data_IF_042018200011
#
_entry.id   IF_042018200011
#
_cell.length_a   1.000
_cell.length_b   1.000
_cell.length_c   1.000
_cell.angle_alpha   90.00
_cell.angle_beta   90.00
_cell.angle_gamma   90.00
#
_symmetry.space_group_name_H-M   'P 1'
#
loop_
_entity.id
_entity.type
_entity.pdbx_description
1 polymer ?
#
# COMPACT_ATOMS: atom_id res chain seq x y z
N UNK A 1 21.82 12.38 -16.39
CA UNK A 1 20.34 12.06 -16.51
C UNK A 1 20.49 11.61 -15.55
N UNK A 2 18.45 11.62 -14.91
CA UNK A 2 18.53 11.36 -13.67
C UNK A 2 17.94 10.06 -13.14
N UNK A 3 18.51 9.22 -12.52
CA UNK A 3 17.72 7.50 -12.26
C UNK A 3 16.94 7.97 -11.05
N UNK A 4 15.95 6.29 -11.21
CA UNK A 4 15.43 6.54 -10.09
C UNK A 4 15.76 5.11 -8.81
N UNK A 5 15.88 4.65 -7.75
CA UNK A 5 16.31 3.84 -7.09
C UNK A 5 14.96 3.51 -6.39
N UNK A 6 14.38 2.32 -6.19
CA UNK A 6 12.64 2.03 -5.59
C UNK A 6 13.53 0.58 -4.19
N UNK A 7 13.07 1.23 -3.60
CA UNK A 7 13.75 -0.41 -2.34
C UNK A 7 12.53 -1.08 -2.32
N UNK A 8 12.35 -2.23 -2.70
CA UNK A 8 11.55 -2.86 -2.47
C UNK A 8 12.00 -4.45 -1.79
N UNK A 9 13.06 -4.71 -1.40
CA UNK A 9 13.48 -5.97 -1.24
C UNK A 9 13.10 -6.45 0.50
N UNK A 10 12.65 -5.79 1.04
CA UNK A 10 11.75 -5.90 2.29
C UNK A 10 10.60 -6.89 2.60
N UNK A 11 10.61 -7.78 3.47
CA UNK A 11 9.80 -9.00 3.82
C UNK A 11 8.35 -8.33 3.69
N UNK A 12 8.59 -7.12 4.66
CA UNK A 12 7.40 -6.50 5.23
C UNK A 12 6.58 -7.49 6.19
N UNK A 13 6.91 -7.92 7.14
CA UNK A 13 6.45 -8.51 8.15
C UNK A 13 4.74 -7.58 9.28
N UNK A 14 4.73 -6.25 9.17
CA UNK A 14 4.13 -5.50 9.38
C UNK A 14 2.85 -5.59 9.19
N UNK A 15 3.13 -6.26 7.79
CA UNK A 15 1.76 -6.54 6.49
C UNK A 15 1.16 -7.97 6.76
N UNK A 16 1.68 -8.59 7.45
CA UNK A 16 0.78 -9.80 7.16
C UNK A 16 -0.52 -9.91 7.78
N UNK A 17 -1.25 -10.89 7.18
CA UNK A 17 -1.02 -12.10 6.77
C UNK A 17 -0.69 -11.79 5.00
N UNK A 18 -0.76 -10.90 3.95
CA UNK A 18 -0.96 -10.03 3.06
C UNK A 18 0.52 -10.37 2.15
N UNK A 19 1.34 -9.96 2.81
CA UNK A 19 2.53 -10.60 2.31
C UNK A 19 3.34 -11.68 2.36
N UNK A 20 2.66 -12.95 3.26
CA UNK A 20 3.07 -13.80 3.21
C UNK A 20 3.24 -14.85 1.30
N UNK A 21 1.90 -14.09 0.78
CA UNK A 21 2.02 -14.77 -0.12
C UNK A 21 2.80 -14.06 -1.91
N UNK A 22 2.77 -12.60 -0.98
CA UNK A 22 3.47 -11.60 -1.95
C UNK A 22 4.28 -10.59 -1.64
N UNK A 23 4.95 -9.99 -2.00
CA UNK A 23 5.99 -8.95 -1.58
C UNK A 23 5.12 -7.98 -1.49
N UNK A 24 4.86 -6.88 -0.82
CA UNK A 24 4.74 -5.66 -0.53
C UNK A 24 4.24 -4.59 -2.08
N UNK A 25 5.27 -4.80 -2.50
CA UNK A 25 5.14 -3.06 -3.85
C UNK A 25 4.33 -3.96 -4.56
N UNK A 26 3.48 -5.46 -4.91
CA UNK A 26 2.57 -6.33 -5.51
C UNK A 26 1.31 -5.41 -4.80
N UNK A 27 1.14 -5.40 -3.74
CA UNK A 27 -0.42 -4.91 -2.76
C UNK A 27 -1.08 -4.34 -3.78
N UNK A 28 -1.86 -3.92 -4.13
CA UNK A 28 -2.82 -3.67 -5.21
C UNK A 28 -3.77 -2.07 -4.04
N UNK A 29 -4.14 -1.19 -4.81
CA UNK A 29 -4.46 -0.28 -4.34
C UNK A 29 -5.13 0.56 -5.63
N UNK A 30 -6.46 0.81 -5.22
CA UNK A 30 -7.40 1.09 -6.72
C UNK A 30 -6.80 0.56 -7.74
N UNK A 31 -6.98 -1.10 -7.75
CA UNK A 31 -6.98 -2.00 -8.23
C UNK A 31 -5.55 -2.03 -9.34
N UNK A 32 -4.74 -1.46 -8.58
CA UNK A 32 -3.18 -1.17 -9.31
C UNK A 32 -1.81 -1.57 -7.92
N UNK A 33 -0.91 -1.97 -8.43
CA UNK A 33 0.23 -2.35 -7.62
C UNK A 33 0.45 -1.14 -7.10
N UNK A 34 1.27 -0.68 -5.82
CA UNK A 34 1.73 0.27 -5.31
C UNK A 34 3.03 0.16 -6.16
N UNK A 35 4.25 -0.79 -6.22
CA UNK A 35 4.95 0.14 -7.33
C UNK A 35 4.42 0.48 -8.57
N UNK A 36 3.17 0.30 -8.95
CA UNK A 36 3.21 1.12 -10.63
C UNK A 36 2.77 2.49 -10.02
N UNK A 37 2.11 2.41 -9.00
CA UNK A 37 1.74 4.22 -9.07
C UNK A 37 2.96 4.77 -9.17
N UNK A 38 4.39 4.17 -8.41
CA UNK A 38 5.30 5.06 -8.30
C UNK A 38 6.62 5.13 -9.48
N UNK A 39 5.90 4.02 -10.54
CA UNK A 39 6.55 4.12 -12.11
C UNK A 39 5.88 5.00 -12.78
N UNK A 40 4.47 5.44 -12.68
CA UNK A 40 3.77 6.19 -13.59
C UNK A 40 3.87 7.65 -12.63
N UNK A 41 3.95 7.62 -11.56
CA UNK A 41 4.66 9.05 -11.17
C UNK A 41 6.26 9.48 -11.61
N UNK A 42 6.83 8.29 -11.81
CA UNK A 42 8.74 8.48 -12.64
C UNK A 42 8.48 9.13 -14.07
N UNK A 43 7.35 8.51 -14.79
CA UNK A 43 7.06 8.39 -16.05
C UNK A 43 7.72 10.20 -16.72
N UNK A 44 8.59 10.56 -17.56
CA UNK A 44 9.12 12.11 -18.18
C UNK A 44 9.90 11.99 -16.90
N UNK A 45 10.18 11.65 -15.51
CA UNK A 45 10.80 13.08 -14.93
C UNK A 45 12.57 11.91 -15.07
N UNK A 46 12.24 10.56 -14.99
CA UNK A 46 13.72 9.76 -15.37
C UNK A 46 13.82 8.92 -16.62
N UNK A 47 14.44 8.14 -17.16
CA UNK A 47 14.36 7.50 -18.04
C UNK A 47 14.79 5.80 -17.32
N UNK A 48 15.34 5.82 -16.84
CA UNK A 48 15.93 4.56 -15.72
C UNK A 48 15.57 4.53 -14.51
N UNK A 49 14.71 2.90 -13.92
CA UNK A 49 14.45 2.90 -12.58
C UNK A 49 15.36 1.50 -12.46
N UNK A 50 15.91 1.51 -11.66
CA UNK A 50 16.79 0.37 -10.21
C UNK A 50 15.89 0.05 -9.73
N UNK A 51 15.49 -0.56 -9.41
CA UNK A 51 14.45 -1.60 -8.27
C UNK A 51 15.16 -2.66 -8.05
N UNK A 52 16.03 -2.46 -6.24
CA UNK A 52 16.58 -3.26 -5.21
C UNK A 52 15.10 -4.81 -5.28
N UNK A 53 15.90 -5.11 -5.36
CA UNK A 53 14.74 -6.51 -5.04
C UNK A 53 15.61 -7.70 -3.97
N UNK A 54 14.50 -8.51 -3.14
CA UNK A 54 14.98 -9.52 -2.69
C UNK A 54 13.78 -10.69 -2.38
N UNK A 55 13.04 -9.95 -1.14
CA UNK A 55 11.80 -11.18 -0.72
C UNK A 55 11.05 -11.32 -1.94
N UNK A 56 10.85 -12.29 -2.34
CA UNK A 56 9.80 -12.92 -3.32
C UNK A 56 10.21 -11.79 -4.85
N UNK A 57 11.42 -11.78 -5.03
CA UNK A 57 12.08 -11.21 -6.04
C UNK A 57 11.39 -11.34 -7.57
N UNK A 58 11.26 -12.68 -7.88
CA UNK A 58 11.05 -13.03 -9.09
C UNK A 58 9.28 -12.50 -9.25
N UNK A 59 8.64 -12.31 -8.47
CA UNK A 59 7.41 -12.37 -8.40
C UNK A 59 7.11 -10.77 -8.83
N UNK A 60 8.11 -9.57 -8.68
CA UNK A 60 8.44 -8.21 -9.07
C UNK A 60 9.05 -8.46 -10.99
N UNK A 61 9.70 -9.06 -10.77
CA UNK A 61 10.69 -9.21 -12.17
C UNK A 61 9.26 -9.52 -13.18
N UNK A 62 8.61 -10.56 -12.67
CA UNK A 62 7.82 -11.25 -13.98
C UNK A 62 6.34 -9.95 -13.98
N UNK A 63 6.24 -9.07 -12.59
CA UNK A 63 5.20 -8.38 -12.90
C UNK A 63 5.46 -6.74 -13.64
N UNK A 64 6.86 -6.59 -13.67
CA UNK A 64 7.67 -4.94 -14.10
C UNK A 64 7.78 -5.57 -15.69
N UNK A 65 8.82 -6.73 -15.84
CA UNK A 65 9.74 -6.84 -16.66
C UNK A 65 10.63 -5.90 -16.80
N UNK A 66 11.13 -5.12 -18.02
CA UNK A 66 12.22 -4.75 -18.55
C UNK A 66 12.43 -3.53 -18.50
N UNK A 67 11.06 -3.24 -18.79
CA UNK A 67 10.29 -2.02 -19.37
C UNK A 67 9.25 -1.88 -18.76
N UNK A 68 8.59 -0.19 -18.42
CA UNK A 68 7.47 0.18 -17.80
C UNK A 68 7.13 1.55 -18.38
N UNK A 69 6.39 1.37 -20.02
CA UNK A 69 6.30 2.73 -20.88
C UNK A 69 7.36 3.01 -21.20
N UNK A 70 8.03 4.08 -20.66
CA UNK A 70 8.84 4.94 -21.67
C UNK A 70 10.21 4.33 -20.68
N UNK A 71 10.44 3.88 -19.25
CA UNK A 71 11.16 3.14 -17.85
C UNK A 71 11.49 2.04 -18.28
N UNK A 72 13.31 2.44 -18.58
CA UNK A 72 14.08 0.99 -18.51
C UNK A 72 14.26 0.64 -17.30
N UNK A 73 13.80 -0.49 -16.87
CA UNK A 73 13.85 -0.85 -15.46
C UNK A 73 15.15 -2.25 -15.33
N UNK A 74 15.98 -1.72 -14.48
CA UNK A 74 17.24 -2.75 -13.86
C UNK A 74 16.62 -3.38 -12.47
N UNK A 75 17.06 -4.40 -12.34
CA UNK A 75 17.14 -4.74 -10.96
C UNK A 75 18.49 -5.06 -10.44
N UNK A 76 18.69 -5.39 -8.64
CA UNK A 76 19.48 -4.95 -7.98
C UNK A 76 18.80 -5.83 -6.97
N UNK A 77 19.66 -7.34 -6.55
CA UNK A 77 19.36 -7.98 -5.53
C UNK A 77 20.24 -7.80 -4.13
N UNK A 78 19.06 -7.48 -3.30
CA UNK A 78 19.68 -7.00 -1.82
C UNK A 78 19.74 -8.55 -1.07
N UNK A 79 20.89 -9.50 -1.26
CA UNK A 79 20.97 -10.87 -0.85
C UNK A 79 21.17 -10.90 0.21
N UNK A 80 21.71 -9.69 1.43
CA UNK A 80 21.57 -9.80 2.51
C UNK A 80 20.46 -8.36 2.89
N UNK A 81 19.11 -8.80 3.71
CA UNK A 81 18.35 -7.82 4.48
C UNK A 81 19.51 -7.27 5.20
N UNK A 82 19.95 -5.87 5.41
CA UNK A 82 21.15 -5.98 6.61
C UNK A 82 20.59 -4.09 6.56
N UNK A 83 19.39 -3.96 6.56
CA UNK A 83 18.70 -2.33 6.56
C UNK A 83 18.71 -1.72 5.11
N UNK A 84 18.19 -0.36 5.59
CA UNK A 84 17.90 0.37 4.03
C UNK A 84 19.22 1.25 3.57
N UNK A 85 19.95 1.32 4.18
CA UNK A 85 21.35 1.94 3.92
C UNK A 85 22.05 0.95 2.99
N UNK A 86 22.36 -0.43 3.74
CA UNK A 86 22.93 -1.59 3.28
C UNK A 86 22.49 -1.69 1.61
N UNK A 87 20.98 -1.60 1.50
CA UNK A 87 20.06 -1.52 0.08
C UNK A 87 20.47 -0.43 -0.57
N UNK A 88 20.69 0.51 -0.28
CA UNK A 88 20.95 1.48 -1.53
C UNK A 88 22.65 1.21 -1.78
N UNK A 89 23.18 0.73 -1.02
CA UNK A 89 24.78 0.60 -1.46
C UNK A 89 25.10 -0.43 -2.13
N UNK A 90 24.15 -1.07 -2.37
CA UNK A 90 23.95 -2.48 -3.39
C UNK A 90 23.79 -1.36 -5.03
N UNK A 91 23.66 -0.49 -5.41
CA UNK A 91 23.23 -0.05 -6.43
C UNK A 91 24.17 1.26 -6.82
N UNK A 92 25.42 1.28 -6.25
CA UNK A 92 26.05 2.35 -6.24
C UNK A 92 26.88 2.31 -7.81
N UNK A 93 27.18 1.25 -8.39
CA UNK A 93 28.26 0.79 -9.49
C UNK A 93 27.30 0.95 -10.75
N UNK A 94 25.92 1.29 -10.34
CA UNK A 94 24.74 1.68 -11.46
C UNK A 94 24.66 3.04 -11.65
N UNK A 95 24.91 3.42 -10.69
CA UNK A 95 24.51 5.00 -10.32
C UNK A 95 25.51 6.18 -10.90
N UNK A 96 24.79 6.67 -12.48
CA UNK A 96 25.77 7.44 -12.87
C UNK A 96 25.84 8.74 -12.19
N UNK A 97 25.05 9.56 -11.39
CA UNK A 97 25.61 11.07 -11.03
C UNK A 97 23.61 11.11 -10.17
N UNK A 98 22.82 12.14 -10.15
CA UNK A 98 21.89 12.47 -9.70
C UNK A 98 20.81 11.37 -9.80
N UNK A 99 20.45 10.84 -8.44
CA UNK A 99 19.25 10.27 -8.56
C UNK A 99 18.19 10.46 -7.15
N UNK A 100 17.19 10.12 -7.91
CA UNK A 100 16.49 9.79 -6.65
C UNK A 100 15.66 8.71 -5.69
N UNK A 101 15.57 8.23 -5.12
CA UNK A 101 15.41 7.51 -3.91
C UNK A 101 14.15 7.02 -3.26
N UNK A 102 13.23 6.01 -3.89
CA UNK A 102 11.66 6.31 -2.85
C UNK A 102 11.25 4.83 -2.47
N UNK A 103 10.85 4.58 -1.59
CA UNK A 103 9.82 2.96 -1.13
C UNK A 103 8.90 2.70 -1.81
N UNK A 104 9.25 1.48 -1.74
CA UNK A 104 8.39 0.49 -2.91
C UNK A 104 7.47 -0.09 -2.30
N UNK A 105 6.98 0.95 -1.35
CA UNK A 105 6.20 0.10 -0.02
C UNK A 105 4.68 1.74 0.09
N UNK A 106 5.50 3.00 -0.29
CA UNK A 106 4.16 3.93 -0.59
C UNK A 106 4.05 4.59 -1.84
N UNK A 107 3.17 5.17 -1.66
CA UNK A 107 2.56 6.14 -2.89
C UNK A 107 3.22 7.33 -3.16
N UNK A 108 3.90 8.04 -4.17
CA UNK A 108 4.36 9.50 -4.20
C UNK A 108 3.61 10.16 -5.46
N UNK A 109 3.30 11.42 -5.26
CA UNK A 109 2.53 12.41 -6.04
C UNK A 109 3.60 12.62 -6.98
N UNK A 110 3.39 12.70 -8.28
CA UNK A 110 4.55 13.19 -9.30
C UNK A 110 4.84 14.61 -9.08
N UNK A 111 3.76 15.14 -8.51
CA UNK A 111 4.23 16.84 -8.32
C UNK A 111 5.15 16.88 -7.19
N UNK A 112 5.10 15.62 -6.15
CA UNK A 112 6.42 15.79 -4.86
C UNK A 112 7.30 15.52 -5.37
N UNK A 113 7.49 13.88 -6.24
CA UNK A 113 8.67 13.70 -6.85
C UNK A 113 9.45 14.69 -7.71
N UNK A 114 8.47 15.81 -8.63
CA UNK A 114 8.93 16.93 -9.54
C UNK A 114 9.94 18.20 -8.84
N UNK A 115 9.21 18.37 -7.52
CA UNK A 115 9.12 19.11 -6.61
C UNK A 115 10.55 18.99 -5.78
N UNK A 116 11.24 17.61 -5.27
CA UNK A 116 12.22 17.08 -5.01
C UNK A 116 13.66 17.20 -6.09
N UNK A 117 13.52 17.25 -7.38
CA UNK A 117 14.55 16.99 -8.27
C UNK A 117 14.72 18.09 -8.25
N UNK A 118 13.89 19.28 -8.38
CA UNK A 118 15.04 20.41 -8.77
C UNK A 118 15.99 20.84 -8.10
N UNK A 119 15.98 20.59 -6.83
CA UNK A 119 17.27 20.47 -5.96
C UNK A 119 18.61 19.68 -6.02
N UNK A 120 19.88 19.93 -5.37
CA UNK A 120 20.65 18.52 -5.64
C UNK A 120 20.89 18.17 -4.81
N UNK A 121 20.07 18.26 -3.34
CA UNK A 121 19.61 17.31 -2.43
C UNK A 121 18.53 17.58 -1.51
N UNK A 122 17.97 16.91 -1.52
CA UNK A 122 16.52 16.90 -1.15
C UNK A 122 15.78 15.56 -0.51
N UNK A 123 14.75 16.18 0.40
CA UNK A 123 13.89 15.14 0.48
C UNK A 123 12.52 16.03 0.96
N UNK A 124 11.69 14.62 1.23
CA UNK A 124 10.20 14.80 1.16
C UNK A 124 10.07 14.46 2.75
N UNK A 125 9.41 16.07 3.37
CA UNK A 125 8.73 15.58 4.22
C UNK A 125 7.30 15.77 4.56
N UNK A 126 6.38 14.91 5.59
CA UNK A 126 4.79 15.42 5.91
C UNK A 126 4.60 15.56 6.86
N UNK A 127 3.83 16.72 7.44
CA UNK A 127 3.11 16.87 8.76
C UNK A 127 2.38 15.77 9.12
N UNK A 128 2.53 15.47 10.42
CA UNK A 128 1.71 14.21 10.94
C UNK A 128 1.34 14.40 11.86
N UNK A 129 0.20 13.93 12.60
CA UNK A 129 -0.40 14.13 14.11
C UNK A 129 0.42 13.53 14.75
N UNK A 130 0.98 11.79 14.86
CA UNK A 130 1.83 11.23 15.49
C UNK A 130 3.25 10.87 15.11
N UNK A 131 3.77 11.80 15.14
CA UNK A 131 5.36 11.79 14.23
C UNK A 131 6.58 10.77 15.13
N UNK A 132 5.89 10.33 16.05
CA UNK A 132 6.63 8.80 17.00
C UNK A 132 6.63 7.52 16.21
N UNK A 133 5.82 7.21 15.14
CA UNK A 133 5.48 6.20 14.12
C UNK A 133 7.01 6.21 13.41
N UNK A 134 7.01 7.10 13.12
CA UNK A 134 8.28 7.41 11.60
C UNK A 134 9.49 8.22 12.40
N UNK A 135 10.59 8.00 11.16
CA UNK A 135 11.81 9.11 11.61
C UNK A 135 11.60 10.61 10.80
N UNK A 136 11.62 11.82 11.66
CA UNK A 136 11.22 12.81 11.94
C UNK A 136 12.57 13.77 11.65
N UNK A 137 12.00 14.96 10.52
CA UNK A 137 12.75 15.64 10.38
C UNK A 137 13.22 16.93 11.08
N UNK A 138 14.27 17.54 11.78
CA UNK A 138 14.54 18.83 12.17
C UNK A 138 14.94 19.77 11.16
N UNK A 139 14.17 20.87 10.73
CA UNK A 139 14.68 21.59 9.87
C UNK A 139 14.49 23.02 10.46
N UNK A 140 15.26 24.21 9.66
CA UNK A 140 15.32 25.19 9.72
C UNK A 140 15.02 26.21 8.88
N UNK A 141 13.82 26.74 8.30
CA UNK A 141 12.95 27.08 6.95
C UNK A 141 12.78 25.57 6.47
N UNK A 142 13.84 25.90 5.41
CA UNK A 142 13.63 24.77 4.76
C UNK A 142 14.76 23.85 4.49
N UNK A 143 15.79 24.26 5.15
CA UNK A 143 16.95 23.02 5.17
C UNK A 143 16.85 22.58 6.47
N UNK A 144 17.14 21.11 6.13
CA UNK A 144 17.72 19.59 6.72
C UNK A 144 18.81 20.18 7.97
N UNK A 145 18.55 19.52 9.60
CA UNK A 145 19.64 19.82 9.99
C UNK A 145 19.52 18.46 10.69
N UNK A 146 18.56 17.85 10.68
CA UNK A 146 18.98 16.45 11.26
C UNK A 146 17.75 15.60 11.24
N UNK A 147 17.83 14.12 10.77
CA UNK A 147 16.99 13.15 11.32
C UNK A 147 16.75 12.08 12.25
N UNK A 148 15.80 12.37 12.79
CA UNK A 148 15.88 11.85 14.18
C UNK A 148 14.94 10.22 13.94
N UNK A 149 15.34 8.75 13.67
CA UNK A 149 14.49 7.61 13.76
C UNK A 149 13.54 7.60 14.75
N UNK A 150 12.05 7.96 15.10
CA UNK A 150 11.29 6.94 15.83
C UNK A 150 11.77 7.92 17.53
N UNK A 151 11.47 9.12 17.79
CA UNK A 151 12.00 9.71 18.48
C UNK A 151 10.86 9.20 19.43
N UNK A 152 11.40 9.43 21.01
CA UNK A 152 10.77 9.10 22.02
C UNK A 152 9.87 9.93 23.31
N UNK A 153 10.39 11.81 22.53
CA UNK A 153 10.03 12.86 23.04
C UNK A 153 9.28 13.63 21.81
N UNK A 154 8.64 14.32 21.51
CA UNK A 154 8.10 15.48 20.87
C UNK A 154 9.67 15.90 20.43
N UNK A 155 10.24 15.59 18.75
CA UNK A 155 10.82 16.90 18.19
C UNK A 155 10.29 17.35 16.92
N UNK A 156 9.69 17.09 16.40
CA UNK A 156 9.11 17.63 14.79
C UNK A 156 8.15 16.96 14.60
N UNK A 157 6.96 17.49 13.76
CA UNK A 157 5.69 16.79 12.73
C UNK A 157 6.27 16.33 11.51
N UNK A 158 7.28 16.84 11.02
CA UNK A 158 7.76 16.42 9.85
C UNK A 158 8.20 15.15 10.03
N UNK A 159 7.55 14.11 9.28
CA UNK A 159 7.58 12.67 9.50
C UNK A 159 8.82 13.13 7.50
N UNK A 160 9.42 11.23 7.98
CA UNK A 160 10.26 11.03 6.61
C UNK A 160 9.31 10.35 5.85
N UNK A 161 9.33 10.81 4.60
CA UNK A 161 8.25 10.14 4.03
C UNK A 161 9.36 8.69 3.25
N UNK A 162 10.59 8.30 3.09
CA UNK A 162 11.10 7.72 2.44
C UNK A 162 11.44 8.32 1.30
N UNK A 163 10.91 9.40 0.55
CA UNK A 163 11.55 9.80 -0.29
C UNK A 163 12.80 10.75 -0.53
N UNK A 164 14.17 10.48 -1.15
CA UNK A 164 15.10 11.45 -1.04
C UNK A 164 16.23 11.95 -2.41
N UNK A 165 16.43 12.44 -2.23
CA UNK A 165 17.42 13.56 -3.96
C UNK A 165 18.80 13.25 -3.34
N UNK A 166 19.68 12.24 -3.84
CA UNK A 166 21.39 12.13 -3.67
C UNK A 166 21.98 12.35 -5.26
N UNK A 167 23.08 12.59 -5.13
CA UNK A 167 24.04 12.55 -6.08
C UNK A 167 25.43 11.04 -5.41
N UNK A 168 26.12 10.46 -6.73
CA UNK A 168 26.49 9.48 -6.82
C UNK A 168 27.88 9.78 -4.92
N UNK A 169 27.49 10.81 -4.81
CA UNK A 169 28.73 11.15 -3.49
C UNK A 169 28.64 10.81 -2.37
N UNK A 170 27.34 9.95 -1.95
CA UNK A 170 26.68 9.87 -1.12
C UNK A 170 27.51 8.45 -0.47
N UNK A 171 27.78 7.62 -1.67
CA UNK A 171 28.40 6.41 -1.36
C UNK A 171 29.68 6.49 -1.08
N UNK A 172 30.96 8.07 -0.35
CA UNK A 172 31.60 8.40 0.01
C UNK A 172 31.87 8.16 1.71
N UNK A 173 30.89 7.79 2.19
CA UNK A 173 30.37 7.80 3.19
C UNK A 173 30.27 6.37 3.52
N UNK A 174 30.81 6.08 4.69
CA UNK A 174 31.28 4.78 5.53
C UNK A 174 29.73 4.86 6.69
N UNK A 175 28.77 4.04 6.21
CA UNK A 175 27.47 3.58 6.89
C UNK A 175 28.32 2.76 8.38
N UNK A 176 27.58 3.07 9.66
CA UNK A 176 27.64 2.12 10.71
C UNK A 176 26.29 1.78 10.90
N UNK A 177 26.72 0.54 11.45
CA UNK A 177 25.34 -0.43 12.34
C UNK A 177 24.64 0.57 13.17
N UNK A 178 23.56 1.00 13.24
CA UNK A 178 22.82 1.43 14.21
C UNK A 178 22.19 0.42 15.04
N UNK A 179 21.64 1.39 16.76
CA UNK A 179 21.38 -0.02 17.22
C UNK A 179 20.39 -0.97 17.15
N UNK A 180 20.16 -1.01 16.11
CA UNK A 180 19.00 -1.96 15.57
C UNK A 180 19.83 -3.22 14.62
N UNK A 181 21.49 -2.78 14.47
CA UNK A 181 22.19 -4.12 13.86
C UNK A 181 22.34 -3.96 12.76
N UNK A 182 21.16 -2.42 11.59
CA UNK A 182 21.07 -2.33 10.68
C UNK A 182 22.00 -1.14 9.91
N UNK A 183 22.31 -0.84 8.62
CA UNK A 183 22.68 -0.15 7.94
C UNK A 183 21.61 1.06 7.64
N UNK A 184 21.37 2.02 8.06
CA UNK A 184 20.47 2.95 7.88
C UNK A 184 20.35 4.01 7.05
N UNK A 185 19.25 3.92 5.58
CA UNK A 185 19.43 5.27 4.65
C UNK A 185 19.84 6.75 5.27
N UNK A 186 18.79 6.68 6.66
CA UNK A 186 19.17 8.23 7.36
C UNK A 186 20.83 8.66 7.98
N UNK A 187 21.14 7.27 8.07
CA UNK A 187 22.74 7.77 8.80
C UNK A 187 23.50 8.66 7.37
N UNK A 188 23.38 8.16 5.96
CA UNK A 188 23.67 8.87 5.18
C UNK A 188 23.38 10.58 4.88
N UNK A 189 21.69 10.70 5.29
CA UNK A 189 21.29 12.23 5.23
C UNK A 189 22.26 12.90 6.73
N UNK A 190 22.61 12.28 7.72
CA UNK A 190 22.83 12.84 9.26
C UNK A 190 24.54 13.47 8.88
N UNK A 191 25.22 12.25 8.00
CA UNK A 191 26.66 12.58 7.53
C UNK A 191 26.70 13.65 6.06
N UNK A 192 25.37 13.82 5.51
CA UNK A 192 25.20 15.05 4.45
C UNK A 192 24.83 16.33 4.58
N UNK A 193 24.35 16.32 5.79
CA UNK A 193 23.54 17.60 6.60
C UNK A 193 24.98 18.07 7.47
N UNK A 194 26.13 17.97 7.21
CA UNK A 194 27.37 18.00 8.17
C UNK A 194 28.52 18.95 6.94
N UNK A 195 28.19 18.39 5.89
CA UNK A 195 28.72 19.18 4.59
C UNK A 195 28.10 19.60 3.34
N UNK A 196 26.75 19.47 3.36
CA UNK A 196 25.97 20.06 2.22
C UNK A 196 24.54 20.33 2.64
N UNK A 197 23.82 21.88 1.84
CA UNK A 197 22.64 21.89 2.16
C UNK A 197 21.46 20.93 1.77
N UNK A 198 20.73 20.26 2.52
CA UNK A 198 19.82 19.62 2.23
C UNK A 198 18.14 20.40 2.15
N UNK A 199 17.45 20.11 0.87
CA UNK A 199 16.35 20.88 0.91
C UNK A 199 15.02 19.89 1.65
N UNK A 200 14.34 20.38 2.71
CA UNK A 200 13.05 19.36 3.19
C UNK A 200 11.93 20.20 2.28
N UNK A 201 11.52 19.54 1.03
CA UNK A 201 9.94 19.78 0.20
C UNK A 201 8.86 19.15 1.33
N UNK A 202 7.95 19.65 1.43
CA UNK A 202 6.49 19.46 2.26
C UNK A 202 5.48 18.87 0.94
N UNK A 203 5.30 17.76 1.56
CA UNK A 203 3.95 16.78 0.99
C UNK A 203 3.20 18.00 0.10
N UNK A 204 3.00 18.34 -1.37
CA UNK A 204 1.57 19.45 -1.43
C UNK A 204 0.45 18.76 -2.45
N UNK A 205 1.16 17.28 -3.05
CA UNK A 205 0.57 16.51 -3.26
C UNK A 205 -0.40 15.02 -2.93
N UNK A 206 0.58 13.90 -2.61
CA UNK A 206 0.17 12.66 -1.81
C UNK A 206 1.48 12.33 -1.17
N UNK A 207 1.20 11.39 -0.26
CA UNK A 207 2.06 10.52 0.13
C UNK A 207 0.87 9.79 0.89
N UNK A 208 1.15 7.99 0.60
CA UNK A 208 0.37 7.24 1.03
C UNK A 208 1.10 6.15 1.77
N UNK A 209 1.16 6.14 2.62
CA UNK A 209 2.19 5.18 3.28
C UNK A 209 1.30 3.65 3.52
N UNK A 210 1.66 2.76 3.32
CA UNK A 210 1.15 1.35 3.60
C UNK A 210 1.91 0.70 4.40
N UNK A 211 2.18 0.83 5.94
CA UNK A 211 2.39 0.15 6.89
C UNK A 211 2.19 -1.02 7.30
N UNK A 212 0.84 -1.21 7.59
CA UNK A 212 0.12 -1.99 8.44
C UNK A 212 -1.26 -2.41 6.94
N UNK A 213 -1.81 -3.90 7.01
CA UNK A 213 -2.54 -4.03 5.69
C UNK A 213 -4.16 -2.76 5.94
N UNK A 214 -4.32 -2.80 7.13
CA UNK A 214 -5.66 -1.98 7.45
C UNK A 214 -5.27 -0.39 6.50
N UNK A 215 -3.84 0.34 6.22
CA UNK A 215 -3.62 1.24 5.54
C UNK A 215 -3.55 1.08 4.01
N UNK A 216 -3.96 -0.40 3.52
CA UNK A 216 -4.48 0.07 2.15
C UNK A 216 -5.98 0.27 1.94
N UNK A 217 -6.54 0.41 2.97
CA UNK A 217 -8.14 1.05 2.84
C UNK A 217 -8.05 2.51 2.91
N UNK A 218 -7.13 3.12 4.12
CA UNK A 218 -6.98 4.71 3.75
C UNK A 218 -6.35 5.07 2.51
N UNK A 219 -5.38 4.02 2.02
CA UNK A 219 -4.48 4.45 0.45
C UNK A 219 -5.89 4.76 -1.14
N UNK A 220 -6.28 3.55 -0.47
CA UNK A 220 -7.81 2.91 -1.53
C UNK A 220 -8.74 4.01 -1.34
N UNK A 221 -8.97 4.76 0.01
CA UNK A 221 -10.10 5.39 -0.16
C UNK A 221 -9.58 6.99 -0.71
N UNK A 222 -8.24 7.65 0.18
CA UNK A 222 -7.95 8.57 -1.38
C UNK A 222 -7.93 8.55 -3.16
N UNK A 223 -7.27 7.62 -3.42
CA UNK A 223 -6.93 7.38 -4.88
C UNK A 223 -8.82 7.46 -5.30
N UNK A 224 -9.26 6.06 -4.48
CA UNK A 224 -10.89 6.20 -5.15
C UNK A 224 -11.82 7.36 -4.96
N UNK A 225 -11.29 8.26 -3.97
CA UNK A 225 -12.16 9.74 -4.29
C UNK A 225 -11.82 10.65 -5.27
N UNK A 226 -10.73 10.60 -5.95
CA UNK A 226 -9.97 11.24 -6.91
C UNK A 226 -10.65 10.54 -8.41
N UNK A 227 -11.58 9.92 -8.51
CA UNK A 227 -11.68 8.78 -10.03
C UNK A 227 -12.43 9.51 -10.88
N UNK A 228 -12.67 9.77 -11.94
CA UNK A 228 -13.37 10.09 -12.69
C UNK A 228 -14.16 8.61 -13.44
N UNK A 229 -15.72 9.14 -14.14
CA UNK A 229 -16.83 7.91 -14.53
C UNK A 229 -15.67 7.40 -16.17
N UNK A 230 -15.11 6.06 -15.95
CA UNK A 230 -15.20 4.94 -16.74
C UNK A 230 -15.75 3.97 -17.22
N UNK A 231 -16.60 3.68 -17.95
CA UNK A 231 -17.55 2.63 -18.19
C UNK A 231 -16.95 1.93 -18.94
N UNK A 232 -16.25 0.43 -19.18
CA UNK A 232 -16.39 -0.17 -20.03
C UNK A 232 -16.69 -1.32 -20.00
N UNK A 233 -17.34 -1.46 -19.07
CA UNK A 233 -18.26 -2.97 -18.96
C UNK A 233 -19.74 -2.43 -19.15
N UNK A 234 -20.65 -3.74 -19.35
CA UNK A 234 -22.23 -3.78 -19.30
C UNK A 234 -22.53 -3.35 -17.90
N UNK A 235 -23.43 -2.35 -17.76
CA UNK A 235 -24.57 -1.92 -16.84
C UNK A 235 -25.78 -2.21 -17.52
N UNK A 236 -26.74 -3.17 -16.02
CA UNK A 236 -28.16 -3.77 -16.73
C UNK A 236 -29.19 -2.65 -16.49
N UNK A 237 -30.54 -2.85 -17.05
CA UNK A 237 -31.24 -1.36 -16.43
C UNK A 237 -31.93 -1.96 -14.85
N UNK A 238 -31.91 -1.25 -14.70
CA UNK A 238 -32.07 -1.04 -13.10
C UNK A 238 -30.71 -0.98 -12.10
N UNK A 239 -30.06 -0.95 -12.46
CA UNK A 239 -28.90 -0.31 -11.76
C UNK A 239 -28.54 0.94 -11.15
N UNK A 240 -28.61 1.40 -9.83
CA UNK A 240 -28.64 2.71 -8.98
C UNK A 240 -26.99 3.09 -9.15
N UNK A 241 -26.75 4.40 -9.33
CA UNK A 241 -25.36 4.65 -9.06
C UNK A 241 -25.36 6.38 -8.72
N UNK A 242 -25.04 6.55 -7.44
CA UNK A 242 -24.96 7.80 -6.49
C UNK A 242 -23.85 7.95 -6.19
N UNK A 243 -23.10 8.63 -7.56
CA UNK A 243 -20.99 8.26 -7.05
C UNK A 243 -20.41 8.60 -8.33
N UNK A 244 -19.01 8.40 -8.17
CA UNK A 244 -18.38 8.03 -9.33
C UNK A 244 -18.23 6.61 -9.71
N UNK A 245 -18.34 6.04 -10.90
CA UNK A 245 -17.81 4.66 -10.82
C UNK A 245 -16.99 4.38 -12.21
N UNK A 246 -15.86 3.48 -12.39
CA UNK A 246 -14.78 3.24 -13.34
C UNK A 246 -15.22 1.26 -12.91
N UNK A 247 -15.34 0.91 -14.38
CA UNK A 247 -15.79 -0.48 -14.58
C UNK A 247 -14.76 -1.23 -16.06
N UNK A 248 -13.95 -1.86 -15.36
CA UNK A 248 -13.44 -3.16 -16.28
C UNK A 248 -14.00 -3.01 -17.82
N UNK A 249 -13.04 -3.74 -18.32
CA UNK A 249 -13.80 -4.67 -19.65
C UNK A 249 -14.51 -6.08 -19.67
N UNK A 250 -15.32 -6.45 -19.79
CA UNK A 250 -15.76 -7.64 -19.62
C UNK A 250 -16.75 -7.88 -18.24
N UNK A 251 -16.92 -6.82 -17.45
CA UNK A 251 -17.45 -6.68 -16.25
C UNK A 251 -18.98 -6.13 -16.63
N UNK A 252 -19.82 -7.10 -15.92
CA UNK A 252 -21.24 -7.14 -15.70
C UNK A 252 -21.85 -6.86 -14.32
N UNK A 253 -22.44 -5.48 -14.52
CA UNK A 253 -23.24 -5.17 -13.51
C UNK A 253 -25.09 -5.29 -13.26
N UNK A 254 -25.51 -6.26 -12.70
CA UNK A 254 -26.70 -6.62 -12.71
C UNK A 254 -27.92 -6.15 -12.26
N UNK A 255 -28.99 -6.03 -12.93
CA UNK A 255 -30.37 -5.34 -12.14
C UNK A 255 -30.17 -5.78 -11.01
N UNK A 256 -30.96 -4.40 -10.07
CA UNK A 256 -31.16 -4.38 -8.94
C UNK A 256 -30.16 -4.19 -8.07
N UNK A 257 -28.73 -3.48 -8.57
CA UNK A 257 -27.38 -3.69 -7.64
C UNK A 257 -27.62 -2.11 -7.35
N UNK A 258 -27.39 -1.59 -5.71
CA UNK A 258 -27.18 0.01 -5.51
C UNK A 258 -25.68 0.31 -5.36
N UNK A 259 -25.16 1.23 -6.04
CA UNK A 259 -24.17 1.80 -5.41
C UNK A 259 -24.09 3.15 -5.29
N UNK A 260 -23.44 3.61 -3.99
CA UNK A 260 -23.01 4.83 -3.34
C UNK A 260 -21.69 4.97 -3.42
N UNK A 261 -21.21 6.01 -2.91
CA UNK A 261 -20.12 6.77 -3.34
C UNK A 261 -19.16 6.10 -4.31
N UNK A 262 -17.84 6.25 -4.33
CA UNK A 262 -16.90 5.97 -5.37
C UNK A 262 -16.46 4.59 -5.56
N UNK A 263 -16.41 3.44 -6.78
CA UNK A 263 -16.49 2.22 -6.71
C UNK A 263 -15.57 2.27 -7.91
N UNK A 264 -14.29 1.31 -7.80
CA UNK A 264 -13.70 0.95 -8.61
C UNK A 264 -13.67 -0.61 -9.44
N UNK A 265 -14.22 -1.39 -10.01
CA UNK A 265 -14.57 -2.74 -11.05
C UNK A 265 -13.49 -2.89 -11.88
N UNK A 266 -12.95 -4.14 -11.63
CA UNK A 266 -12.07 -4.07 -12.53
C UNK A 266 -12.53 -5.09 -13.86
N UNK A 267 -11.65 -5.89 -14.54
CA UNK A 267 -12.52 -6.94 -15.68
C UNK A 267 -12.45 -8.00 -15.23
N UNK A 268 -13.52 -8.39 -16.38
CA UNK A 268 -13.99 -9.64 -16.26
C UNK A 268 -15.06 -10.20 -15.01
N UNK A 269 -15.76 -8.78 -14.23
CA UNK A 269 -16.41 -9.08 -12.74
C UNK A 269 -18.06 -9.28 -13.22
N UNK A 270 -18.36 -10.46 -11.93
CA UNK A 270 -20.01 -10.06 -12.01
C UNK A 270 -20.22 -9.70 -10.85
N UNK A 271 -21.12 -8.34 -11.23
CA UNK A 271 -21.91 -7.97 -9.99
C UNK A 271 -23.04 -8.21 -9.81
N UNK A 272 -23.98 -8.33 -8.97
CA UNK A 272 -24.87 -8.82 -8.62
C UNK A 272 -25.62 -9.90 -8.90
N UNK A 273 -26.93 -9.88 -8.77
CA UNK A 273 -27.81 -8.87 -8.57
C UNK A 273 -28.15 -8.46 -7.18
N UNK A 274 -28.93 -7.15 -7.21
CA UNK A 274 -29.57 -6.86 -5.94
C UNK A 274 -28.28 -6.94 -4.61
N UNK A 275 -26.77 -6.27 -5.15
CA UNK A 275 -26.15 -6.16 -4.55
C UNK A 275 -25.88 -4.56 -3.90
N UNK A 276 -25.35 -4.11 -2.68
CA UNK A 276 -25.00 -3.01 -2.11
C UNK A 276 -23.41 -2.94 -2.08
N UNK A 277 -22.91 -1.77 -3.30
CA UNK A 277 -21.72 -1.29 -2.79
C UNK A 277 -21.77 0.26 -2.41
N UNK A 278 -20.85 0.26 -1.41
CA UNK A 278 -20.90 1.76 -0.84
C UNK A 278 -19.69 2.26 -0.09
N UNK A 279 -19.35 3.41 -0.33
CA UNK A 279 -18.07 4.07 0.37
C UNK A 279 -17.42 3.97 -1.08
N UNK A 280 -15.81 3.95 -0.53
CA UNK A 280 -14.66 4.35 -1.49
C UNK A 280 -14.19 2.72 -1.20
N UNK A 281 -14.77 1.85 -2.25
CA UNK A 281 -14.45 0.86 -2.47
C UNK A 281 -13.55 -0.07 -3.54
N UNK A 282 -12.90 -0.89 -3.80
CA UNK A 282 -11.80 -1.50 -4.89
C UNK A 282 -12.29 -2.62 -4.93
N UNK A 283 -12.64 -3.28 -6.22
CA UNK A 283 -13.05 -4.72 -6.56
C UNK A 283 -12.11 -5.09 -7.70
N UNK A 284 -11.45 -6.00 -7.26
CA UNK A 284 -10.01 -6.55 -8.54
C UNK A 284 -11.12 -7.40 -9.53
N UNK A 285 -9.78 -7.49 -10.52
CA UNK A 285 -10.65 -8.36 -11.44
C UNK A 285 -11.23 -9.60 -11.65
N UNK A 286 -12.12 -10.32 -12.45
CA UNK A 286 -12.50 -11.56 -11.97
C UNK A 286 -12.86 -12.12 -10.84
N UNK A 287 -13.55 -10.91 -9.88
CA UNK A 287 -14.35 -11.03 -8.36
C UNK A 287 -15.88 -11.36 -9.22
N UNK A 288 -16.46 -11.98 -8.41
CA UNK A 288 -17.78 -12.48 -8.45
C UNK A 288 -18.32 -12.02 -6.55
N UNK A 289 -19.61 -10.74 -6.90
CA UNK A 289 -19.82 -10.04 -6.06
C UNK A 289 -21.27 -10.10 -6.29
N UNK A 290 -22.24 -11.43 -5.14
CA UNK A 290 -23.43 -11.58 -5.71
C UNK A 290 -24.46 -10.91 -5.63
N UNK A 291 -25.48 -12.18 -5.24
CA UNK A 291 -27.17 -11.62 -4.95
C UNK A 291 -27.11 -10.96 -2.95
N UNK A 292 -27.56 -10.15 -2.85
CA UNK A 292 -28.01 -9.68 -1.68
C UNK A 292 -26.57 -9.53 -0.86
N UNK A 293 -25.31 -9.54 -1.63
CA UNK A 293 -24.21 -8.49 -1.15
C UNK A 293 -24.09 -7.19 -0.55
N UNK A 294 -23.72 -7.17 0.51
CA UNK A 294 -23.25 -5.86 1.33
C UNK A 294 -21.62 -5.61 0.58
N UNK A 295 -20.85 -4.55 -0.18
CA UNK A 295 -19.36 -4.21 -0.10
C UNK A 295 -19.22 -2.87 0.74
N UNK A 296 -18.88 -2.36 1.58
CA UNK A 296 -18.56 -1.40 2.27
C UNK A 296 -16.87 -0.80 2.45
N UNK A 297 -16.72 0.40 2.17
CA UNK A 297 -15.05 1.09 1.92
C UNK A 297 -14.42 -0.24 2.42
N UNK A 298 -13.88 -0.92 1.26
CA UNK A 298 -13.28 -2.15 1.13
C UNK A 298 -12.47 -2.27 0.16
N UNK A 299 -11.10 -3.39 0.37
CA UNK A 299 -10.43 -3.81 -0.84
C UNK A 299 -10.54 -5.00 -1.01
N UNK A 300 -11.18 -5.20 -2.62
CA UNK A 300 -11.42 -6.37 -2.77
C UNK A 300 -10.19 -7.21 -3.80
N UNK A 301 -9.07 -7.81 -3.60
CA UNK A 301 -8.32 -8.62 -4.80
C UNK A 301 -8.59 -9.40 -6.13
N UNK A 302 -7.96 -9.53 -6.65
CA UNK A 302 -8.31 -10.68 -8.03
C UNK A 302 -9.09 -11.90 -7.57
N UNK A 303 -10.18 -12.15 -8.28
CA UNK A 303 -10.66 -13.39 -7.96
C UNK A 303 -10.97 -13.79 -7.00
N UNK A 304 -11.39 -12.74 -6.38
CA UNK A 304 -12.18 -13.33 -4.94
C UNK A 304 -13.83 -12.81 -5.46
N UNK A 305 -14.03 -14.32 -4.41
CA UNK A 305 -15.99 -14.52 -4.41
C UNK A 305 -16.49 -14.45 -3.33
N UNK A 306 -17.46 -13.09 -3.26
CA UNK A 306 -18.47 -13.32 -2.16
C UNK A 306 -20.29 -13.31 -2.96
N UNK A 307 -20.50 -14.44 -3.04
CA UNK A 307 -21.55 -14.74 -3.83
C UNK A 307 -22.92 -14.75 -3.08
N UNK A 308 -22.98 -14.81 -1.84
CA UNK A 308 -24.41 -14.53 -1.58
C UNK A 308 -24.19 -13.76 -0.43
N UNK A 309 -25.47 -13.16 0.30
CA UNK A 309 -26.13 -12.99 0.98
C UNK A 309 -25.02 -12.39 2.48
N UNK A 310 -24.30 -11.97 1.90
CA UNK A 310 -22.16 -11.43 3.18
C UNK A 310 -22.58 -9.75 3.02
N UNK A 311 -22.11 -9.12 4.74
CA UNK A 311 -21.43 -8.17 4.51
C UNK A 311 -19.95 -7.72 4.58
N UNK A 312 -19.47 -7.66 3.80
CA UNK A 312 -18.22 -7.12 3.71
C UNK A 312 -17.41 -5.57 4.16
N UNK A 313 -17.31 -5.34 5.64
CA UNK A 313 -16.89 -3.58 6.00
C UNK A 313 -15.62 -3.62 6.37
N UNK A 314 -15.12 -2.72 5.99
CA UNK A 314 -14.09 -1.75 6.08
C UNK A 314 -12.47 -3.25 5.95
N UNK A 315 -12.94 -3.83 5.03
CA UNK A 315 -11.93 -5.14 5.27
C UNK A 315 -10.74 -4.95 3.95
N UNK A 316 -9.82 -6.08 3.97
CA UNK A 316 -9.06 -6.23 2.82
C UNK A 316 -9.45 -7.75 2.67
N UNK A 317 -9.66 -8.40 1.63
CA UNK A 317 -10.02 -9.48 1.06
C UNK A 317 -8.88 -9.49 -0.12
N UNK A 318 -8.40 -10.92 0.28
CA UNK A 318 -6.92 -11.43 -0.60
C UNK A 318 -7.67 -12.24 -1.77
N UNK A 319 -6.94 -12.60 -2.81
CA UNK A 319 -6.72 -12.92 -4.38
C UNK A 319 -7.39 -14.65 -3.99
N UNK A 320 -8.00 -14.89 -5.22
CA UNK A 320 -8.57 -16.23 -4.95
C UNK A 320 -9.65 -16.45 -3.92
N UNK A 321 -9.92 -15.87 -2.81
CA UNK A 321 -10.53 -16.29 -1.80
C UNK A 321 -11.80 -16.26 -1.91
N UNK A 322 -12.57 -16.88 -1.27
CA UNK A 322 -14.36 -17.61 -1.65
C UNK A 322 -15.01 -17.69 0.09
N UNK A 323 -15.72 -16.40 -0.11
CA UNK A 323 -16.11 -16.09 1.08
C UNK A 323 -17.74 -16.74 1.06
N UNK A 324 -18.30 -17.89 1.89
CA UNK A 324 -19.43 -18.56 2.14
C UNK A 324 -20.52 -17.93 2.01
N UNK A 325 -21.79 -18.40 1.87
CA UNK A 325 -22.93 -17.62 1.83
C UNK A 325 -23.03 -17.00 3.55
N UNK A 326 -23.72 -16.05 3.95
CA UNK A 326 -23.66 -15.63 5.20
C UNK A 326 -22.62 -14.82 5.86
N UNK A 327 -21.34 -15.03 4.85
CA UNK A 327 -20.16 -14.43 5.63
C UNK A 327 -20.02 -12.72 6.34
N UNK A 328 -19.94 -12.57 7.68
CA UNK A 328 -20.41 -10.95 7.96
C UNK A 328 -18.98 -10.48 8.74
N UNK A 329 -18.44 -9.57 8.52
CA UNK A 329 -17.16 -8.99 8.64
C UNK A 329 -17.70 -7.88 9.72
N UNK A 330 -17.66 -8.01 10.83
CA UNK A 330 -18.06 -7.33 12.03
C UNK A 330 -16.95 -6.02 12.12
N UNK A 331 -16.85 -4.81 11.62
CA UNK A 331 -16.24 -3.51 11.40
C UNK A 331 -16.44 -2.63 12.91
N UNK A 332 -17.40 -2.37 13.84
CA UNK A 332 -16.97 -1.85 15.12
C UNK A 332 -17.50 -2.66 16.41
N UNK A 333 -17.14 -2.07 17.38
CA UNK A 333 -16.42 -2.30 18.64
C UNK A 333 -17.96 -1.92 18.94
N UNK A 334 -18.52 -2.54 20.18
CA UNK A 334 -19.77 -2.19 20.89
C UNK A 334 -19.01 -0.94 21.89
N UNK A 335 -17.68 -0.75 22.19
CA UNK A 335 -17.59 0.17 23.28
C UNK A 335 -16.92 1.95 22.00
N UNK A 336 -17.44 1.31 20.61
CA UNK A 336 -17.01 2.48 19.95
C UNK A 336 -15.40 3.10 19.81
N UNK A 337 -14.48 2.16 20.46
CA UNK A 337 -13.21 2.66 20.61
C UNK A 337 -12.39 2.38 19.03
N UNK A 338 -10.96 2.42 19.24
CA UNK A 338 -10.20 2.15 17.90
C UNK A 338 -9.99 0.32 18.12
N UNK A 339 -10.19 -0.18 16.91
CA UNK A 339 -10.64 -1.55 16.67
C UNK A 339 -8.42 -1.97 16.82
N UNK A 340 -8.13 -2.85 17.60
CA UNK A 340 -6.87 -3.29 17.28
C UNK A 340 -7.26 -4.69 16.99
N UNK A 341 -5.46 -4.63 16.29
CA UNK A 341 -4.91 -5.98 15.12
C UNK A 341 -4.04 -6.51 15.55
N UNK A 342 -3.92 -7.65 15.99
CA UNK A 342 -2.41 -7.83 16.33
C UNK A 342 -1.02 -7.70 15.55
N UNK A 343 0.17 -7.25 15.58
CA UNK A 343 1.57 -7.65 14.56
C UNK A 343 2.33 -7.43 15.54
N UNK A 344 3.20 -9.06 14.49
CA UNK A 344 3.80 -9.50 15.23
C UNK A 344 3.25 -10.07 16.67
N UNK A 345 1.93 -10.74 17.06
CA UNK A 345 1.66 -11.27 18.23
C UNK A 345 0.99 -10.26 19.07
N UNK A 346 1.79 -9.13 18.95
CA UNK A 346 1.63 -7.97 20.22
C UNK A 346 0.13 -7.06 19.34
N UNK A 347 -1.03 -6.80 20.11
CA UNK A 347 -2.19 -6.08 19.42
C UNK A 347 -1.77 -4.15 19.59
N UNK A 348 -1.67 -4.13 18.54
CA UNK A 348 -1.89 -2.46 17.96
C UNK A 348 -3.18 -1.45 17.69
N UNK A 349 -3.00 -0.36 18.24
CA UNK A 349 -3.84 0.27 18.26
C UNK A 349 -3.41 0.40 16.14
N UNK A 350 -4.92 0.62 15.79
CA UNK A 350 -4.93 0.74 14.09
C UNK A 350 -5.41 2.11 13.57
N UNK A 351 -5.66 2.79 14.75
CA UNK A 351 -6.45 4.14 14.51
C UNK A 351 -7.71 4.74 14.30
N UNK A 352 -8.17 3.37 13.51
CA UNK A 352 -9.77 2.95 12.87
C UNK A 352 -10.40 2.39 13.81
N UNK A 353 -11.79 3.56 14.32
CA UNK A 353 -12.93 3.05 14.98
C UNK A 353 -13.69 2.05 13.87
N UNK A 354 -13.70 2.16 12.78
CA UNK A 354 -14.27 1.36 11.92
C UNK A 354 -13.01 0.14 11.20
N UNK A 355 -12.95 -1.05 11.34
CA UNK A 355 -12.00 -2.26 10.64
C UNK A 355 -12.91 -3.45 10.72
N UNK A 356 -13.19 -4.02 9.73
CA UNK A 356 -13.62 -5.37 9.59
C UNK A 356 -12.40 -6.22 9.78
N UNK A 357 -12.25 -7.17 8.53
CA UNK A 357 -11.54 -8.59 8.72
C UNK A 357 -10.51 -7.88 7.54
N UNK A 358 -8.69 -8.49 8.16
CA UNK A 358 -7.89 -8.51 6.53
C UNK A 358 -7.85 -10.04 6.28
N UNK A 359 -8.19 -10.58 5.67
CA UNK A 359 -8.56 -12.21 4.53
C UNK A 359 -7.38 -12.15 3.38
N UNK A 360 -6.20 -13.00 3.97
CA UNK A 360 -5.43 -13.27 3.15
C UNK A 360 -5.61 -14.33 1.41
N UNK A 361 -4.45 -14.40 0.86
CA UNK A 361 -4.89 -14.72 -0.35
C UNK A 361 -5.39 -16.46 -0.32
N UNK A 362 -6.37 -17.17 -0.88
CA UNK A 362 -6.63 -18.21 -0.93
C UNK A 362 -7.66 -18.71 0.18
N UNK A 363 -8.04 -18.12 0.81
CA UNK A 363 -9.05 -18.73 2.15
C UNK A 363 -10.23 -18.95 1.26
N UNK A 364 -11.32 -19.88 2.29
CA UNK A 364 -12.49 -20.21 1.73
C UNK A 364 -13.19 -20.35 3.40
N UNK A 365 -14.33 -19.73 3.34
CA UNK A 365 -14.99 -18.69 4.63
C UNK A 365 -15.94 -20.34 4.22
N UNK A 366 -16.39 -20.88 5.24
CA UNK A 366 -17.63 -21.66 5.36
C UNK A 366 -18.67 -20.71 5.88
N UNK A 367 -20.17 -21.22 5.28
CA UNK A 367 -21.86 -20.28 5.16
C UNK A 367 -21.69 -20.21 6.88
N UNK A 368 -22.10 -18.91 6.92
CA UNK A 368 -22.17 -18.10 8.00
C UNK A 368 -21.37 -18.02 9.11
N UNK A 369 -20.22 -17.86 8.30
CA UNK A 369 -18.86 -17.66 9.00
C UNK A 369 -19.02 -15.89 9.60
N UNK A 370 -18.59 -15.73 10.92
CA UNK A 370 -18.73 -14.09 11.64
C UNK A 370 -17.45 -14.07 11.89
N UNK A 371 -16.89 -12.66 11.71
CA UNK A 371 -15.74 -12.58 12.24
C UNK A 371 -15.78 -11.36 12.69
N UNK A 372 -14.43 -10.94 13.95
CA UNK A 372 -14.63 -10.16 15.08
C UNK A 372 -13.73 -9.11 13.94
N UNK A 373 -13.76 -7.70 14.94
CA UNK A 373 -13.10 -6.82 14.08
C UNK A 373 -11.50 -7.03 14.22
N UNK A 374 -11.08 -6.35 13.13
CA UNK A 374 -9.57 -6.13 12.85
C UNK A 374 -8.94 -7.91 13.26
N UNK A 375 -9.77 -8.59 12.98
CA UNK A 375 -9.55 -10.03 12.76
C UNK A 375 -8.46 -10.37 11.69
N UNK A 376 -7.65 -11.02 11.47
CA UNK A 376 -7.21 -11.59 10.42
C UNK A 376 -7.22 -13.42 10.24
N UNK A 377 -7.31 -13.70 8.70
CA UNK A 377 -6.97 -14.96 8.21
C UNK A 377 -6.04 -15.40 7.26
N UNK A 378 -5.10 -16.17 7.68
CA UNK A 378 -4.16 -16.65 6.82
C UNK A 378 -3.82 -17.49 5.63
N UNK A 379 -3.23 -17.28 4.58
CA UNK A 379 -3.43 -17.14 3.64
C UNK A 379 -3.68 -19.04 2.98
N UNK A 380 -4.57 -19.46 2.96
CA UNK A 380 -4.82 -21.17 2.25
C UNK A 380 -5.64 -21.77 3.45
N UNK A 381 -6.24 -21.01 4.94
CA UNK A 381 -6.86 -21.29 5.44
C UNK A 381 -8.38 -21.67 5.08
N UNK A 382 -9.39 -22.33 5.56
CA UNK A 382 -10.44 -22.30 6.12
C UNK A 382 -11.45 -22.13 7.95
N UNK A 383 -12.97 -21.68 7.30
CA UNK A 383 -13.26 -21.43 8.76
C UNK A 383 -14.37 -22.71 8.31
N UNK A 384 -14.96 -23.46 9.35
CA UNK A 384 -16.06 -24.13 9.87
C UNK A 384 -17.30 -23.56 9.16
N UNK A 385 -18.41 -24.18 8.75
CA UNK A 385 -20.00 -23.39 8.88
C UNK A 385 -20.59 -22.86 10.03
N UNK A 386 -20.69 -21.26 10.57
CA UNK A 386 -21.33 -21.07 11.80
C UNK A 386 -20.23 -20.24 12.47
N UNK A 387 -18.39 -20.79 12.34
CA UNK A 387 -17.39 -20.06 12.77
C UNK A 387 -17.03 -19.25 13.13
N UNK A 388 -17.23 -18.67 14.64
CA UNK A 388 -17.04 -17.06 14.92
C UNK A 388 -15.83 -17.16 15.11
N UNK A 389 -14.99 -16.29 14.16
CA UNK A 389 -13.70 -15.92 13.73
C UNK A 389 -13.48 -14.56 15.17
N UNK A 390 -13.06 -14.82 16.66
CA UNK A 390 -12.75 -14.02 17.58
C UNK A 390 -11.33 -13.43 17.64
N UNK A 391 -10.34 -14.34 16.97
CA UNK A 391 -8.82 -14.80 17.43
C UNK A 391 -8.27 -14.63 15.94
N UNK A 392 -6.97 -14.08 15.22
CA UNK A 392 -6.33 -14.73 14.38
C UNK A 392 -6.19 -15.94 13.88
N UNK A 393 -6.50 -15.71 12.49
CA UNK A 393 -6.73 -17.47 12.48
C UNK A 393 -5.30 -17.95 11.91
N UNK A 394 -4.29 -17.89 12.41
CA UNK A 394 -3.53 -18.43 11.70
C UNK A 394 -2.54 -20.17 10.96
N UNK A 395 -3.23 -21.35 11.81
CA UNK A 395 -3.38 -22.25 11.20
C UNK A 395 -4.73 -22.75 11.21
#
# INVERSE_FOLDING_TARGET
MIQAVIMAAGKSTRTWPLTLTMPKPLLKVMNKEIIKHNLDALQGLVREVIVIVGYKKEMIQNEIGNKYGKLKIRYVEQKRQLGTGHALKSVEQFIKDKFIVIGGDDIFSKRDIKACLKHKYAVLGCEVEDPGRFGVFVVKGKEVKKIIEKPKKFVSDIANTGLYVFDKSIFGFKLKKSQRGEYEIVDYINMLVKKEKIICEKVKGRWLSVGYPWDLIEANNVLVSEIKNDIKGKIEKNVTVKGKLKVGKGTEILSGTYIKGNVVIGDNCHIGPNSFLRGNTSIGNGCHIGQAVEIKNSVIMDNAKVPHLSYIGDSVIGKNSNLGAGTITANLKHDNKNVRSAVKGKPVDTGRRKLGAIIADDVHTGINTTIYPGRKIWPGLGTLPGEVVDNDKTS
#
